data_IF_158630097138
#
_entry.id   IF_158630097138
#
_cell.length_a   1.000
_cell.length_b   1.000
_cell.length_c   1.000
_cell.angle_alpha   90.00
_cell.angle_beta   90.00
_cell.angle_gamma   90.00
#
_symmetry.space_group_name_H-M   'P 1'
#
loop_
_entity.id
_entity.type
_entity.pdbx_description
1 polymer ?
#
# COMPACT_ATOMS: atom_id res chain seq x y z
N UNK A 1 37.29 19.27 61.78
CA UNK A 1 36.54 17.67 61.78
C UNK A 1 35.61 17.95 61.59
N UNK A 2 34.37 19.08 62.06
CA UNK A 2 32.87 19.11 62.03
C UNK A 2 32.45 19.59 61.00
N UNK A 3 33.02 20.11 60.66
CA UNK A 3 33.02 21.17 59.44
C UNK A 3 33.59 20.34 57.92
N UNK A 4 34.16 19.57 58.22
CA UNK A 4 34.78 18.50 56.77
C UNK A 4 33.55 17.50 56.69
N UNK A 5 33.20 16.98 57.90
CA UNK A 5 32.09 15.59 58.03
C UNK A 5 30.89 16.66 56.98
N UNK A 6 30.63 18.04 57.49
CA UNK A 6 29.14 18.88 57.02
C UNK A 6 29.41 18.59 55.58
N UNK A 7 30.48 19.04 54.96
CA UNK A 7 30.68 19.15 53.81
C UNK A 7 30.76 18.21 52.82
N UNK A 8 31.33 17.31 53.36
CA UNK A 8 31.39 15.81 52.74
C UNK A 8 29.31 15.37 52.86
N UNK A 9 29.05 15.36 53.36
CA UNK A 9 27.68 15.20 53.68
C UNK A 9 26.65 16.08 52.74
N UNK A 10 26.92 17.41 52.47
CA UNK A 10 26.60 18.01 51.51
C UNK A 10 26.94 18.03 50.22
N UNK A 11 27.96 17.59 50.07
CA UNK A 11 28.72 17.89 48.73
C UNK A 11 27.67 15.62 48.18
N UNK A 12 27.99 15.13 49.06
CA UNK A 12 27.59 13.79 48.80
C UNK A 12 25.79 13.78 47.90
N UNK A 13 25.32 14.74 48.99
CA UNK A 13 23.84 14.97 49.11
C UNK A 13 22.95 15.48 47.12
N UNK A 14 24.54 16.60 46.98
CA UNK A 14 24.36 17.36 45.63
C UNK A 14 24.63 16.48 44.86
N UNK A 15 25.56 15.37 44.77
CA UNK A 15 25.94 14.27 43.88
C UNK A 15 24.86 13.51 43.48
N UNK A 16 23.98 12.80 44.61
CA UNK A 16 23.24 12.22 44.32
C UNK A 16 21.95 13.02 43.64
N UNK A 17 21.58 14.27 43.80
CA UNK A 17 20.55 14.90 43.55
C UNK A 17 20.79 15.14 41.60
N UNK A 18 21.99 15.42 41.58
CA UNK A 18 22.15 15.39 40.18
C UNK A 18 22.31 13.66 39.45
N UNK A 19 22.74 13.05 39.89
CA UNK A 19 22.88 11.41 39.14
C UNK A 19 21.34 11.33 39.37
N UNK A 20 20.12 11.62 40.44
CA UNK A 20 19.05 11.36 40.05
C UNK A 20 18.18 12.47 38.95
N UNK A 21 18.46 13.49 38.90
CA UNK A 21 17.94 14.03 37.43
C UNK A 21 18.12 13.51 36.47
N UNK A 22 19.38 13.28 36.15
CA UNK A 22 20.18 12.97 35.15
C UNK A 22 19.51 11.16 34.91
N UNK A 23 19.22 10.30 35.86
CA UNK A 23 18.51 9.28 35.74
C UNK A 23 17.33 9.30 35.41
N UNK A 24 16.61 10.61 35.37
CA UNK A 24 14.96 10.50 35.22
C UNK A 24 15.11 11.15 33.81
N UNK A 25 16.35 12.43 33.74
CA UNK A 25 16.26 12.71 32.32
C UNK A 25 16.36 11.51 31.49
N UNK A 26 16.99 10.50 31.31
CA UNK A 26 17.14 9.58 30.68
C UNK A 26 16.20 8.52 30.55
N UNK A 27 15.17 8.26 31.63
CA UNK A 27 14.18 7.84 31.64
C UNK A 27 13.43 8.33 31.14
N UNK A 28 13.12 9.87 30.68
CA UNK A 28 11.86 10.42 29.78
C UNK A 28 12.55 10.16 28.33
N UNK A 29 13.86 10.45 28.25
CA UNK A 29 13.97 10.50 26.84
C UNK A 29 14.05 9.11 25.75
N UNK A 30 14.34 7.51 27.03
CA UNK A 30 14.30 6.31 26.36
C UNK A 30 12.34 6.05 26.27
N UNK A 31 11.94 6.60 26.99
CA UNK A 31 10.41 6.61 27.05
C UNK A 31 9.46 7.62 26.07
N UNK A 32 10.69 8.36 25.84
CA UNK A 32 9.81 9.10 24.27
C UNK A 32 10.33 8.63 22.66
N UNK A 33 11.82 7.81 23.26
CA UNK A 33 12.14 7.19 21.54
C UNK A 33 11.52 6.05 21.50
N UNK A 34 10.87 5.83 22.60
CA UNK A 34 10.33 4.33 22.75
C UNK A 34 9.24 4.33 21.84
N UNK A 35 8.34 5.21 22.21
CA UNK A 35 7.27 6.09 21.53
C UNK A 35 7.02 6.44 20.59
N UNK A 36 8.29 7.07 20.32
CA UNK A 36 8.48 7.47 18.31
C UNK A 36 8.62 6.08 17.29
N UNK A 37 9.23 4.90 18.24
CA UNK A 37 9.74 3.54 17.52
C UNK A 37 8.65 3.02 17.47
N UNK A 38 7.88 2.74 18.74
CA UNK A 38 6.46 2.00 18.30
C UNK A 38 5.02 2.20 17.41
N UNK A 39 5.03 3.99 17.47
CA UNK A 39 4.41 4.76 16.62
C UNK A 39 4.59 4.57 15.26
N UNK A 40 6.07 4.45 14.50
CA UNK A 40 6.77 4.22 13.62
C UNK A 40 6.38 2.36 13.13
N UNK A 41 6.93 1.32 13.93
CA UNK A 41 6.67 0.10 13.97
C UNK A 41 4.97 0.02 13.81
N UNK A 42 3.31 0.69 14.15
CA UNK A 42 2.65 0.31 13.87
C UNK A 42 1.84 1.06 12.76
N UNK A 43 2.30 2.16 11.83
CA UNK A 43 2.46 2.51 10.65
C UNK A 43 2.77 2.14 9.79
N UNK A 44 4.12 1.34 9.55
CA UNK A 44 4.42 0.48 9.02
C UNK A 44 3.47 -0.72 8.82
N UNK A 45 3.29 -1.97 9.97
CA UNK A 45 2.36 -2.71 9.67
C UNK A 45 1.01 -1.96 9.00
N UNK A 46 0.58 -0.98 9.64
CA UNK A 46 -0.77 -0.22 8.53
C UNK A 46 -0.39 -0.40 7.23
N UNK A 47 0.96 -0.09 6.85
CA UNK A 47 0.84 0.06 5.36
C UNK A 47 1.01 -0.93 4.99
N UNK A 48 1.83 -1.94 5.45
CA UNK A 48 1.63 -3.49 4.62
C UNK A 48 0.62 -4.05 4.55
N UNK A 49 -0.29 -4.04 5.49
CA UNK A 49 -1.98 -4.26 5.95
C UNK A 49 -2.35 -3.89 4.42
N UNK A 50 -2.21 -2.71 4.36
CA UNK A 50 -3.13 -1.95 2.96
C UNK A 50 -2.14 -2.25 1.71
N UNK A 51 -0.85 -2.30 1.59
CA UNK A 51 -0.28 -3.29 0.37
C UNK A 51 -0.95 -4.46 0.45
N UNK A 52 -0.97 -5.68 1.13
CA UNK A 52 -1.43 -6.46 0.77
C UNK A 52 -3.01 -6.85 0.61
N UNK A 53 -3.82 -5.68 1.18
CA UNK A 53 -5.58 -6.01 1.00
C UNK A 53 -5.56 -5.63 -0.56
N UNK A 54 -4.44 -4.23 -1.02
CA UNK A 54 -4.61 -3.78 -2.38
C UNK A 54 -4.28 -4.75 -3.20
N UNK A 55 -2.77 -5.64 -3.28
CA UNK A 55 -2.27 -6.65 -4.01
C UNK A 55 -3.43 -7.66 -4.54
N UNK A 56 -4.50 -7.56 -3.10
CA UNK A 56 -5.16 -8.91 -3.82
C UNK A 56 -6.15 -8.48 -4.30
N UNK A 57 -6.81 -6.91 -4.32
CA UNK A 57 -7.81 -6.49 -5.00
C UNK A 57 -7.64 -6.44 -6.71
N UNK A 58 -6.12 -6.07 -6.94
CA UNK A 58 -5.34 -5.83 -7.99
C UNK A 58 -5.69 -7.33 -8.78
N UNK A 59 -5.05 -8.10 -7.81
CA UNK A 59 -4.96 -9.70 -8.26
C UNK A 59 -6.11 -9.87 -8.80
N UNK A 60 -7.32 -9.83 -8.29
CA UNK A 60 -8.47 -10.00 -8.84
C UNK A 60 -9.02 -9.78 -9.80
N UNK A 61 -8.60 -8.46 -10.21
CA UNK A 61 -9.51 -7.21 -10.96
C UNK A 61 -8.65 -7.60 -12.12
N UNK A 62 -7.23 -8.37 -11.79
CA UNK A 62 -6.28 -8.89 -13.06
C UNK A 62 -7.36 -10.18 -13.86
N UNK A 63 -7.30 -11.23 -12.83
CA UNK A 63 -7.90 -12.34 -13.34
C UNK A 63 -9.53 -12.15 -13.69
N UNK A 64 -10.06 -11.02 -13.30
CA UNK A 64 -11.73 -10.77 -14.16
C UNK A 64 -11.39 -10.46 -15.72
N UNK A 65 -10.08 -10.01 -15.77
CA UNK A 65 -9.56 -9.35 -17.58
C UNK A 65 -9.44 -10.35 -18.03
N UNK A 66 -8.60 -11.14 -17.71
CA UNK A 66 -8.02 -12.97 -18.24
C UNK A 66 -9.19 -13.51 -18.54
N UNK A 67 -10.50 -13.45 -17.67
CA UNK A 67 -11.10 -14.48 -17.76
C UNK A 67 -12.44 -14.14 -19.01
N UNK A 68 -12.56 -12.81 -19.05
CA UNK A 68 -12.71 -11.98 -20.01
C UNK A 68 -12.51 -12.32 -21.09
N UNK A 69 -11.36 -12.15 -21.56
CA UNK A 69 -10.25 -12.40 -22.60
C UNK A 69 -10.45 -13.75 -22.79
N UNK A 70 -10.49 -14.69 -22.24
CA UNK A 70 -10.45 -16.18 -22.86
C UNK A 70 -12.08 -16.59 -22.74
N UNK A 71 -13.28 -16.07 -22.21
CA UNK A 71 -14.37 -16.44 -22.65
C UNK A 71 -14.57 -15.67 -24.36
N UNK A 72 -13.99 -14.51 -24.47
CA UNK A 72 -14.00 -14.02 -26.30
C UNK A 72 -13.03 -15.15 -26.99
N UNK A 73 -11.97 -16.03 -26.60
CA UNK A 73 -11.11 -16.93 -27.10
C UNK A 73 -12.20 -18.13 -27.51
N UNK A 74 -12.57 -18.61 -26.11
CA UNK A 74 -13.79 -19.96 -26.49
C UNK A 74 -14.80 -19.52 -27.49
N UNK A 75 -15.42 -18.34 -27.10
CA UNK A 75 -16.09 -17.67 -28.44
C UNK A 75 -15.67 -17.83 -29.92
N UNK A 76 -14.79 -17.84 -29.99
CA UNK A 76 -14.05 -17.93 -31.42
C UNK A 76 -13.51 -16.71 -32.07
N UNK A 77 -13.52 -15.96 -31.15
CA UNK A 77 -12.72 -14.50 -31.19
C UNK A 77 -11.46 -14.37 -31.02
N UNK A 78 -10.72 -13.47 -31.67
CA UNK A 78 -8.95 -13.29 -31.39
C UNK A 78 -9.41 -11.82 -30.74
N UNK A 79 -8.47 -11.63 -29.30
CA UNK A 79 -8.23 -10.26 -28.77
C UNK A 79 -6.75 -9.78 -28.72
N UNK A 80 -6.74 -8.58 -29.38
CA UNK A 80 -5.15 -7.89 -29.69
C UNK A 80 -5.22 -7.18 -28.31
N UNK A 81 -4.00 -6.54 -28.34
CA UNK A 81 -3.29 -6.22 -26.90
C UNK A 81 -3.74 -4.79 -26.75
N UNK A 82 -4.16 -4.52 -27.68
CA UNK A 82 -5.13 -2.64 -27.92
C UNK A 82 -6.35 -3.49 -26.64
N UNK A 83 -7.41 -4.57 -26.55
CA UNK A 83 -8.33 -5.52 -26.15
C UNK A 83 -9.48 -4.92 -27.53
N UNK A 84 -8.93 -5.15 -28.45
CA UNK A 84 -9.66 -4.91 -29.98
C UNK A 84 -9.91 -6.97 -29.98
N UNK A 85 -11.15 -6.76 -30.38
CA UNK A 85 -11.56 -8.41 -30.63
C UNK A 85 -12.32 -7.97 -32.18
N UNK A 86 -12.06 -9.79 -32.75
CA UNK A 86 -12.25 -9.69 -34.45
C UNK A 86 -12.57 -11.39 -34.38
N UNK A 87 -13.28 -11.36 -35.31
CA UNK A 87 -13.67 -13.44 -35.34
C UNK A 87 -12.57 -14.02 -35.88
N UNK A 88 -12.20 -14.95 -34.85
CA UNK A 88 -11.27 -15.81 -35.78
C UNK A 88 -11.44 -16.58 -37.68
N UNK A 89 -12.86 -16.62 -37.78
CA UNK A 89 -13.60 -17.54 -38.89
C UNK A 89 -14.21 -16.07 -39.87
N UNK A 90 -14.13 -16.20 -41.11
CA UNK A 90 -13.72 -15.48 -42.23
C UNK A 90 -14.78 -15.45 -43.54
N UNK A 91 -15.00 -17.41 -43.53
CA UNK A 91 -16.35 -17.71 -44.12
C UNK A 91 -17.49 -17.81 -43.44
N UNK A 92 -18.65 -16.80 -43.66
CA UNK A 92 -19.78 -16.74 -42.89
C UNK A 92 -20.54 -15.77 -43.81
N UNK A 93 -22.01 -15.95 -43.73
CA UNK A 93 -23.03 -15.13 -44.62
C UNK A 93 -22.99 -13.66 -43.89
N UNK A 94 -23.38 -12.88 -44.41
CA UNK A 94 -23.72 -11.37 -44.36
C UNK A 94 -24.44 -11.32 -42.96
N UNK A 95 -25.52 -11.98 -42.49
CA UNK A 95 -26.25 -11.98 -41.64
C UNK A 95 -25.21 -12.35 -40.15
N UNK A 96 -24.97 -13.77 -40.43
CA UNK A 96 -24.14 -14.35 -39.76
C UNK A 96 -22.60 -13.29 -38.86
N UNK A 97 -21.82 -12.91 -40.18
CA UNK A 97 -20.73 -11.42 -40.06
C UNK A 97 -21.34 -10.57 -39.06
N UNK A 98 -22.26 -9.98 -39.13
CA UNK A 98 -23.09 -9.10 -39.17
C UNK A 98 -23.28 -9.63 -37.32
N UNK A 99 -24.14 -10.79 -36.70
CA UNK A 99 -24.44 -10.92 -35.56
C UNK A 99 -22.68 -11.17 -34.79
N UNK A 100 -21.60 -11.57 -35.58
CA UNK A 100 -20.27 -12.11 -34.75
C UNK A 100 -19.99 -11.02 -34.39
N UNK A 101 -19.91 -9.83 -35.61
CA UNK A 101 -19.57 -8.15 -35.31
C UNK A 101 -20.04 -7.66 -34.30
N UNK A 102 -21.43 -7.97 -33.69
CA UNK A 102 -22.19 -7.38 -32.77
C UNK A 102 -21.53 -8.10 -31.34
N UNK A 103 -20.97 -9.03 -31.46
CA UNK A 103 -20.58 -9.99 -30.30
C UNK A 103 -19.52 -10.12 -29.94
N UNK A 104 -18.45 -9.33 -30.70
CA UNK A 104 -16.93 -8.86 -30.88
C UNK A 104 -16.63 -7.66 -30.24
N UNK A 105 -18.16 -7.39 -30.20
CA UNK A 105 -17.98 -5.25 -29.87
C UNK A 105 -18.51 -5.45 -28.17
N UNK A 106 -19.32 -6.44 -28.03
CA UNK A 106 -19.61 -6.77 -26.50
C UNK A 106 -18.68 -7.29 -25.83
N UNK A 107 -18.00 -8.15 -25.89
CA UNK A 107 -16.54 -8.62 -25.40
C UNK A 107 -15.57 -7.24 -25.79
N UNK A 108 -15.51 -6.70 -26.50
CA UNK A 108 -14.30 -5.50 -26.40
C UNK A 108 -15.14 -4.69 -25.63
N UNK A 109 -16.13 -3.96 -25.45
CA UNK A 109 -16.45 -3.56 -24.35
C UNK A 109 -17.00 -3.93 -22.89
N UNK A 110 -16.90 -5.25 -22.47
CA UNK A 110 -16.53 -5.72 -21.29
C UNK A 110 -14.79 -6.16 -20.70
N UNK A 111 -14.31 -6.44 -21.74
CA UNK A 111 -12.51 -6.16 -21.34
C UNK A 111 -12.18 -5.21 -20.93
N UNK A 112 -12.30 -3.75 -21.85
CA UNK A 112 -12.33 -2.44 -21.46
C UNK A 112 -12.54 -1.84 -20.74
N UNK A 113 -13.89 -2.42 -20.07
CA UNK A 113 -14.81 -2.26 -18.79
C UNK A 113 -13.73 -2.35 -17.44
N UNK A 114 -13.30 -3.78 -17.70
CA UNK A 114 -12.85 -4.65 -16.93
C UNK A 114 -11.09 -4.12 -16.58
N UNK A 115 -10.60 -3.66 -17.87
CA UNK A 115 -9.24 -3.41 -17.58
C UNK A 115 -9.08 -1.68 -17.05
N UNK A 116 -10.13 -1.13 -17.05
CA UNK A 116 -10.56 0.46 -16.67
C UNK A 116 -10.50 0.40 -15.33
N UNK A 117 -11.29 -1.00 -14.71
CA UNK A 117 -11.09 -0.77 -13.49
C UNK A 117 -10.16 -1.09 -12.53
N UNK A 118 -9.21 -1.91 -13.40
CA UNK A 118 -7.75 -2.71 -13.16
C UNK A 118 -7.19 -1.28 -13.15
N UNK A 119 -7.04 -0.41 -13.61
CA UNK A 119 -5.99 0.66 -13.73
C UNK A 119 -6.42 1.53 -12.65
N UNK A 120 -7.80 2.00 -12.86
CA UNK A 120 -8.34 2.95 -11.71
C UNK A 120 -7.98 2.60 -10.16
N UNK A 121 -8.16 1.25 -10.23
CA UNK A 121 -7.67 0.25 -8.99
C UNK A 121 -6.55 0.44 -8.61
N UNK A 122 -5.30 0.29 -9.69
CA UNK A 122 -3.47 0.75 -9.81
C UNK A 122 -3.33 2.33 -9.19
N UNK A 123 -4.10 2.80 -10.05
CA UNK A 123 -4.20 4.20 -9.49
C UNK A 123 -4.31 4.75 -8.38
N UNK A 124 -5.57 4.05 -7.49
CA UNK A 124 -5.78 4.59 -6.09
C UNK A 124 -5.17 3.92 -5.25
N UNK A 125 -4.23 2.73 -5.83
CA UNK A 125 -3.64 1.86 -4.48
C UNK A 125 -1.63 2.82 -4.63
N UNK A 126 -1.19 3.33 -5.59
CA UNK A 126 -0.63 4.09 -5.61
C UNK A 126 -0.74 5.30 -5.46
N UNK A 127 -1.47 5.89 -4.70
CA UNK A 127 -2.30 6.97 -4.20
C UNK A 127 -2.33 6.76 -2.30
N UNK A 128 -2.67 5.68 -2.01
CA UNK A 128 -3.10 5.08 -0.67
C UNK A 128 -1.49 4.72 -0.25
N UNK A 129 -0.92 4.16 -0.80
CA UNK A 129 0.58 3.61 -0.35
C UNK A 129 1.65 4.63 -0.65
N UNK A 130 1.26 5.79 -1.45
CA UNK A 130 1.79 7.20 -1.60
C UNK A 130 1.88 8.11 -0.14
N UNK A 131 0.56 8.41 0.21
CA UNK A 131 -0.18 8.73 1.11
C UNK A 131 0.24 8.52 2.71
N UNK A 132 0.93 6.73 2.83
CA UNK A 132 0.92 6.16 3.95
C UNK A 132 2.43 6.68 4.39
N UNK A 133 3.18 6.21 3.34
CA UNK A 133 4.47 6.29 3.01
C UNK A 133 5.04 7.25 3.91
N UNK A 134 4.44 8.85 3.17
CA UNK A 134 4.57 10.23 3.52
C UNK A 134 4.24 10.56 5.04
N UNK A 135 2.94 10.13 5.45
CA UNK A 135 2.75 9.45 6.83
C UNK A 135 3.88 9.48 7.55
N UNK A 136 4.71 8.07 7.09
CA UNK A 136 5.37 7.53 7.96
C UNK A 136 6.70 8.28 7.98
N UNK A 137 7.05 9.72 6.75
CA UNK A 137 8.52 10.27 7.00
C UNK A 137 8.54 11.57 7.82
N UNK A 138 6.90 11.95 7.87
CA UNK A 138 6.70 12.98 8.59
C UNK A 138 7.21 12.68 10.01
N UNK A 139 6.89 11.81 10.48
CA UNK A 139 6.75 11.15 12.01
C UNK A 139 8.36 11.06 12.46
N UNK A 140 8.94 10.27 11.57
CA UNK A 140 10.01 10.37 11.96
C UNK A 140 12.01 10.88 11.65
N UNK A 141 11.65 12.03 11.48
CA UNK A 141 12.64 13.10 11.46
C UNK A 141 12.61 14.72 11.95
N UNK A 142 11.30 14.52 12.65
CA UNK A 142 11.53 16.20 13.37
C UNK A 142 12.56 15.78 14.81
N UNK A 143 13.26 16.07 14.30
CA UNK A 143 14.88 16.53 15.44
C UNK A 143 14.51 17.99 15.69
#
# INVERSE_FOLDING_TARGET
RWEDAHWQVRNQAHVLDWQGAAADALRARTTSDYTVASGQADQLRSTSRIARQQAGVLDHLGNRVLYAVEDAHNAGFIVGDDFSVTDSQTSRTAAELAARQAQAQVFAADIRARAGALVRADTSVAGDLSSAAAGIGDTGFEI
#
